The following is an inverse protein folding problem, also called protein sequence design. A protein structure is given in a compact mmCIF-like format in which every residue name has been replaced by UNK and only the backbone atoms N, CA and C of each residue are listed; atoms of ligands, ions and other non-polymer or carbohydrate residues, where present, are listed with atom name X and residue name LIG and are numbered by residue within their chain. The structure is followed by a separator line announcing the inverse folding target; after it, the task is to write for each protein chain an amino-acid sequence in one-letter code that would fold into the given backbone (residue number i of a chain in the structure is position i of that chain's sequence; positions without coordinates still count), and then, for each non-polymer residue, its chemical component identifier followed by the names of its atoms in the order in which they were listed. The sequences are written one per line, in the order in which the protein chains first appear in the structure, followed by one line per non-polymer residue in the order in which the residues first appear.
data_IF_907285281102
#
_entry.id   IF_907285281102
#
_cell.length_a   1.000
_cell.length_b   1.000
_cell.length_c   1.000
_cell.angle_alpha   90.00
_cell.angle_beta   90.00
_cell.angle_gamma   90.00
#
_symmetry.space_group_name_H-M   'P 1'
#
loop_
_entity.id
_entity.type
_entity.pdbx_description
1 polymer ?
#
# COMPACT_ATOMS: atom_id res chain seq x y z
N UNK A 1 -5.39 19.94 0.12
CA UNK A 1 -6.23 18.61 -0.42
C UNK A 1 -6.53 17.89 1.29
N UNK A 2 -7.48 16.74 0.83
CA UNK A 2 -7.68 15.83 2.37
C UNK A 2 -6.05 14.87 2.48
N UNK A 3 -6.18 13.98 3.46
CA UNK A 3 -5.14 12.97 4.04
C UNK A 3 -5.70 11.77 2.75
N UNK A 4 -4.93 10.97 2.18
CA UNK A 4 -4.95 9.88 1.46
C UNK A 4 -5.41 8.83 1.86
N UNK A 5 -6.52 7.80 1.71
CA UNK A 5 -6.71 6.67 2.73
C UNK A 5 -7.61 5.41 1.26
N UNK A 6 -7.13 4.12 1.64
CA UNK A 6 -7.76 3.00 0.83
C UNK A 6 -8.22 2.50 1.78
N UNK A 7 -9.49 1.93 1.56
CA UNK A 7 -9.93 0.97 1.70
C UNK A 7 -9.43 -0.77 2.50
N UNK A 8 -9.51 -0.81 3.63
CA UNK A 8 -8.97 -2.25 3.83
C UNK A 8 -9.03 -3.49 2.82
N UNK A 9 -10.38 -3.33 2.68
CA UNK A 9 -11.24 -4.66 1.27
C UNK A 9 -10.54 -4.53 0.19
N UNK A 10 -10.41 -3.43 -0.24
CA UNK A 10 -9.87 -3.12 -0.98
C UNK A 10 -8.76 -3.80 -1.58
N UNK A 11 -7.95 -3.19 -0.51
CA UNK A 11 -6.35 -3.66 -0.59
C UNK A 11 -6.37 -5.19 -0.24
N UNK A 12 -7.06 -5.98 0.46
CA UNK A 12 -7.29 -7.45 0.78
C UNK A 12 -7.45 -8.14 -0.40
N UNK A 13 -8.78 -7.40 -0.99
CA UNK A 13 -8.85 -7.74 -2.29
C UNK A 13 -8.12 -7.98 -3.35
N UNK A 14 -7.46 -7.55 -3.49
CA UNK A 14 -6.59 -6.81 -4.85
C UNK A 14 -5.40 -8.06 -4.29
N UNK A 15 -4.53 -7.89 -3.27
CA UNK A 15 -3.38 -8.67 -2.69
C UNK A 15 -3.86 -10.01 -3.04
N UNK A 16 -5.33 -10.61 -2.76
CA UNK A 16 -5.27 -12.25 -2.86
C UNK A 16 -5.45 -12.47 -4.62
N UNK A 17 -6.18 -11.47 -5.41
CA UNK A 17 -6.44 -11.91 -6.41
C UNK A 17 -4.91 -11.89 -7.19
N UNK A 18 -3.72 -11.34 -7.08
CA UNK A 18 -2.70 -11.40 -7.64
C UNK A 18 -1.31 -12.34 -7.03
N UNK A 19 -1.88 -12.49 -5.83
CA UNK A 19 -1.57 -13.95 -5.35
C UNK A 19 -1.86 -15.41 -5.51
N UNK A 20 -2.93 -15.15 -5.96
CA UNK A 20 -4.12 -16.30 -6.68
C UNK A 20 -3.18 -16.66 -8.32
N UNK A 21 -2.59 -15.48 -8.51
CA UNK A 21 -2.08 -15.47 -10.22
C UNK A 21 -0.80 -15.80 -10.19
N UNK A 22 -0.17 -16.33 -8.92
CA UNK A 22 1.04 -16.79 -8.78
C UNK A 22 2.12 -15.51 -9.15
N UNK A 23 1.63 -14.00 -8.86
CA UNK A 23 2.74 -13.03 -9.38
C UNK A 23 2.94 -12.67 -7.98
N UNK A 24 5.09 -12.22 -7.92
CA UNK A 24 5.11 -12.05 -7.33
C UNK A 24 4.93 -10.24 -7.15
N UNK A 25 4.57 -9.91 -5.57
CA UNK A 25 3.94 -8.36 -5.50
C UNK A 25 4.49 -7.66 -4.33
N UNK A 26 4.61 -6.58 -4.41
CA UNK A 26 5.58 -5.54 -3.08
C UNK A 26 4.24 -4.68 -2.47
N UNK A 27 4.29 -4.33 -1.54
CA UNK A 27 3.34 -3.28 -1.16
C UNK A 27 4.04 -2.70 -0.92
N UNK A 28 3.61 -0.89 -1.21
CA UNK A 28 4.09 0.11 -1.14
C UNK A 28 3.58 1.24 -0.63
N UNK A 29 3.19 1.64 0.23
CA UNK A 29 4.21 1.63 1.47
C UNK A 29 3.73 0.93 2.79
N UNK A 30 4.32 -0.51 3.01
CA UNK A 30 3.80 -1.75 4.09
C UNK A 30 3.94 -0.47 5.43
N UNK A 31 4.83 0.36 5.41
CA UNK A 31 5.29 1.27 6.81
C UNK A 31 5.59 3.04 5.50
N UNK A 32 4.99 3.50 6.27
CA UNK A 32 5.02 4.97 5.67
C UNK A 32 6.27 5.60 6.42
N UNK A 33 6.53 5.71 7.49
CA UNK A 33 7.43 6.01 8.14
C UNK A 33 7.07 7.56 8.19
N UNK A 34 7.94 8.56 8.16
CA UNK A 34 8.24 10.18 8.29
C UNK A 34 9.19 11.16 7.48
N UNK A 35 9.20 11.76 6.87
CA UNK A 35 10.26 12.70 5.99
C UNK A 35 10.37 13.52 7.18
N UNK A 36 11.63 13.21 7.57
CA UNK A 36 12.00 14.12 8.29
C UNK A 36 12.85 15.56 8.10
N UNK A 37 13.04 16.48 8.78
CA UNK A 37 13.28 18.09 8.38
C UNK A 37 12.92 18.36 7.18
N UNK A 38 13.94 18.53 5.98
CA UNK A 38 13.74 18.75 4.40
C UNK A 38 13.48 17.91 3.30
N UNK A 39 13.20 16.21 3.88
CA UNK A 39 12.81 14.97 3.34
C UNK A 39 12.12 14.64 2.26
N UNK A 40 11.02 16.01 2.36
CA UNK A 40 9.92 15.91 1.62
C UNK A 40 9.78 15.79 0.27
#
# INVERSE_FOLDING_TARGET
QPHSTVKTEVVASSLHDILARGANVNLYMFIGGTNFAYWN
#
